data_IF_480534351317
#
_entry.id   IF_480534351317
#
_cell.length_a   1.000
_cell.length_b   1.000
_cell.length_c   1.000
_cell.angle_alpha   90.00
_cell.angle_beta   90.00
_cell.angle_gamma   90.00
#
_symmetry.space_group_name_H-M   'P 1'
#
loop_
_entity.id
_entity.type
_entity.pdbx_description
1 polymer ?
#
# COMPACT_ATOMS: atom_id res chain seq x y z
N UNK A 1 8.94 54.07 -21.42
CA UNK A 1 8.19 53.26 -19.80
C UNK A 1 8.81 52.29 -20.23
N UNK A 2 9.72 51.70 -19.09
CA UNK A 2 10.46 50.75 -19.20
C UNK A 2 10.07 49.50 -18.29
N UNK A 3 10.11 48.43 -19.59
CA UNK A 3 9.34 47.32 -19.21
C UNK A 3 9.64 46.44 -18.03
N UNK A 4 10.68 46.67 -17.52
CA UNK A 4 11.53 45.74 -16.57
C UNK A 4 10.16 45.49 -15.28
N UNK A 5 9.39 46.19 -15.00
CA UNK A 5 8.24 45.50 -14.38
C UNK A 5 7.67 44.56 -14.55
N UNK A 6 7.41 44.28 -15.98
CA UNK A 6 7.03 43.38 -16.48
C UNK A 6 7.91 41.39 -16.19
N UNK A 7 9.41 42.06 -16.32
CA UNK A 7 10.25 40.74 -16.34
C UNK A 7 10.29 40.59 -15.11
N UNK A 8 10.20 41.58 -13.77
CA UNK A 8 10.14 41.21 -12.52
C UNK A 8 9.11 40.28 -11.58
N UNK A 9 7.94 40.51 -12.60
CA UNK A 9 6.27 39.84 -12.47
C UNK A 9 6.65 38.84 -13.04
N UNK A 10 7.32 38.57 -14.38
CA UNK A 10 7.50 37.10 -14.63
C UNK A 10 8.42 36.11 -13.70
N UNK A 11 9.12 37.20 -13.00
CA UNK A 11 10.39 36.15 -12.36
C UNK A 11 9.65 35.74 -11.05
N UNK A 12 8.61 36.57 -10.08
CA UNK A 12 8.01 36.22 -9.86
C UNK A 12 7.24 35.01 -9.87
N UNK A 13 6.40 35.16 -10.69
CA UNK A 13 5.57 33.93 -10.76
C UNK A 13 6.08 33.12 -11.43
N UNK A 14 7.04 32.47 -12.13
CA UNK A 14 7.59 31.47 -11.86
C UNK A 14 8.58 31.37 -10.82
N UNK A 15 8.72 31.50 -9.95
CA UNK A 15 9.51 31.49 -8.80
C UNK A 15 8.58 30.74 -7.83
N UNK A 16 7.10 31.19 -7.91
CA UNK A 16 6.52 30.85 -6.90
C UNK A 16 5.35 29.14 -7.58
N UNK A 17 5.58 29.40 -9.24
CA UNK A 17 5.46 28.38 -9.81
C UNK A 17 5.80 27.46 -9.54
N UNK A 18 6.94 27.20 -9.33
CA UNK A 18 8.57 26.30 -9.40
C UNK A 18 8.20 26.23 -7.86
N UNK A 19 7.76 26.69 -6.61
CA UNK A 19 7.76 26.85 -5.69
C UNK A 19 6.90 25.44 -5.01
N UNK A 20 5.52 26.40 -5.68
CA UNK A 20 4.14 25.03 -5.81
C UNK A 20 4.32 23.93 -6.62
N UNK A 21 5.11 23.94 -7.12
CA UNK A 21 5.48 21.67 -7.82
C UNK A 21 6.04 21.37 -7.37
N UNK A 22 7.00 21.96 -6.59
CA UNK A 22 8.39 20.96 -5.75
C UNK A 22 7.47 21.14 -3.95
N UNK A 23 6.79 21.76 -3.66
CA UNK A 23 5.96 21.70 -2.18
C UNK A 23 4.62 20.32 -2.97
N UNK A 24 4.12 20.41 -3.95
CA UNK A 24 3.15 19.44 -4.55
C UNK A 24 3.68 18.34 -3.81
N UNK A 25 4.89 18.31 -5.12
CA UNK A 25 5.94 16.72 -5.53
C UNK A 25 6.36 15.90 -4.02
N UNK A 26 7.13 17.36 -2.96
CA UNK A 26 7.13 16.88 -1.45
C UNK A 26 5.96 16.25 -0.79
N UNK A 27 4.49 16.57 -0.76
CA UNK A 27 3.65 16.91 -0.43
C UNK A 27 3.02 15.65 -0.50
N UNK A 28 3.07 14.72 -1.70
CA UNK A 28 2.83 13.68 -2.67
C UNK A 28 3.43 12.50 -2.16
N UNK A 29 4.98 12.94 -1.91
CA UNK A 29 6.22 11.92 -1.14
C UNK A 29 5.60 11.49 -0.12
N UNK A 30 5.50 12.53 0.88
CA UNK A 30 5.43 12.45 2.73
C UNK A 30 4.22 12.12 3.14
N UNK A 31 2.83 12.44 2.29
CA UNK A 31 1.78 12.41 2.70
C UNK A 31 0.96 11.83 2.04
N UNK A 32 1.46 11.21 0.58
CA UNK A 32 0.49 10.36 -0.52
C UNK A 32 0.12 9.44 0.25
N UNK A 33 -1.05 8.51 -0.33
CA UNK A 33 -1.42 7.17 0.62
C UNK A 33 -0.52 6.32 -0.11
N UNK A 34 -0.74 5.35 0.54
CA UNK A 34 0.12 3.82 0.60
C UNK A 34 -0.49 2.90 0.66
N UNK A 35 -0.23 1.80 0.09
CA UNK A 35 -0.77 0.18 0.33
C UNK A 35 0.28 -0.60 0.91
N UNK A 36 -0.37 -1.32 1.81
CA UNK A 36 -0.14 -1.93 2.99
C UNK A 36 0.06 -3.80 2.02
N UNK A 37 1.65 -3.97 1.51
CA UNK A 37 1.39 -5.42 1.40
C UNK A 37 2.30 -6.38 2.50
N UNK A 38 1.02 -7.26 2.69
CA UNK A 38 1.17 -8.58 4.25
C UNK A 38 1.31 -9.51 3.42
N UNK A 39 2.53 -10.13 3.70
CA UNK A 39 3.32 -11.54 3.42
C UNK A 39 2.93 -12.16 4.27
N UNK A 40 2.31 -13.71 3.52
CA UNK A 40 1.87 -14.88 3.88
C UNK A 40 2.94 -16.04 3.71
N UNK A 41 3.59 -17.00 4.18
CA UNK A 41 4.00 -18.40 3.57
C UNK A 41 2.90 -19.70 3.16
N UNK A 42 3.00 -20.07 4.86
CA UNK A 42 1.92 -20.84 4.66
C UNK A 42 1.06 -21.01 6.17
N UNK A 43 -0.10 -21.51 5.71
CA UNK A 43 -1.01 -21.92 7.08
C UNK A 43 -1.17 -23.33 7.84
N UNK A 44 -1.42 -23.29 8.85
CA UNK A 44 -1.45 -24.89 9.91
C UNK A 44 -2.51 -24.91 10.48
N UNK A 45 -3.38 -25.89 10.81
CA UNK A 45 -3.99 -26.01 11.65
C UNK A 45 -3.62 -25.98 13.04
N UNK A 46 -4.21 -25.42 13.83
CA UNK A 46 -3.98 -24.71 15.55
C UNK A 46 -3.51 -25.89 15.89
N UNK A 47 -3.92 -26.92 15.94
CA UNK A 47 -3.49 -28.43 17.28
C UNK A 47 -2.17 -28.61 16.74
N UNK A 48 -1.33 -28.51 15.39
CA UNK A 48 -0.65 -28.93 14.88
C UNK A 48 0.55 -28.06 14.90
N UNK A 49 0.16 -26.43 15.42
CA UNK A 49 1.06 -25.40 15.52
C UNK A 49 2.33 -25.50 16.48
N UNK A 50 2.22 -26.40 16.78
CA UNK A 50 3.51 -26.52 18.13
C UNK A 50 4.38 -27.86 17.64
N UNK A 51 4.15 -28.73 17.22
CA UNK A 51 5.19 -29.29 16.48
C UNK A 51 6.02 -28.60 14.54
N UNK A 52 5.41 -27.96 14.40
CA UNK A 52 6.32 -27.21 13.64
C UNK A 52 7.40 -26.74 13.86
N UNK A 53 8.36 -26.82 12.97
CA UNK A 53 9.66 -26.70 12.98
C UNK A 53 10.34 -25.24 12.60
N UNK A 54 9.40 -25.24 11.86
CA UNK A 54 9.43 -23.13 10.90
C UNK A 54 8.68 -22.57 11.06
N UNK A 55 8.36 -22.13 12.93
CA UNK A 55 7.11 -21.46 13.21
C UNK A 55 7.51 -19.82 12.67
N UNK A 56 8.55 -19.57 11.96
CA UNK A 56 8.57 -17.99 10.97
C UNK A 56 7.80 -18.02 9.98
N UNK A 57 7.67 -18.95 9.51
CA UNK A 57 7.14 -19.39 8.14
C UNK A 57 5.14 -19.25 8.29
N UNK A 58 4.93 -19.75 9.41
CA UNK A 58 3.97 -20.77 9.44
C UNK A 58 2.96 -19.66 10.61
N UNK A 59 1.67 -19.66 10.11
CA UNK A 59 0.78 -18.68 10.65
C UNK A 59 -0.41 -19.98 10.76
N UNK A 60 -1.11 -19.56 12.36
CA UNK A 60 -1.80 -20.41 13.05
C UNK A 60 -3.35 -19.96 11.70
N UNK A 61 -4.31 -21.27 11.74
CA UNK A 61 -5.68 -20.61 11.18
C UNK A 61 -6.21 -19.37 11.98
N UNK A 62 -6.33 -20.06 12.89
CA UNK A 62 -7.15 -18.98 14.11
C UNK A 62 -6.68 -17.51 13.87
N UNK A 63 -5.32 -17.16 14.18
CA UNK A 63 -4.65 -15.99 13.93
C UNK A 63 -4.88 -15.25 12.29
N UNK A 64 -4.62 -16.30 11.73
CA UNK A 64 -5.03 -15.67 9.98
C UNK A 64 -6.18 -15.38 9.75
N UNK A 65 -7.60 -16.09 10.33
CA UNK A 65 -8.74 -15.55 10.27
C UNK A 65 -9.08 -14.66 10.80
N UNK A 66 -8.23 -14.40 12.14
CA UNK A 66 -8.74 -13.08 13.05
C UNK A 66 -8.13 -11.84 12.47
N UNK A 67 -6.86 -11.94 12.09
CA UNK A 67 -5.79 -10.79 11.15
C UNK A 67 -6.99 -10.51 9.92
N UNK A 68 -7.84 -11.89 9.23
CA UNK A 68 -8.50 -11.28 8.06
C UNK A 68 -9.84 -10.72 8.15
N UNK A 69 -10.63 -10.89 9.49
CA UNK A 69 -11.46 -10.35 10.19
C UNK A 69 -11.13 -8.66 10.43
N UNK A 70 -9.62 -8.57 11.01
CA UNK A 70 -9.35 -7.45 11.37
C UNK A 70 -9.54 -6.07 10.09
N UNK A 71 -8.87 -6.58 8.61
CA UNK A 71 -8.49 -6.39 7.60
C UNK A 71 -9.46 -5.78 6.49
N UNK A 72 -10.69 -6.89 7.00
CA UNK A 72 -12.38 -6.35 6.59
C UNK A 72 -12.93 -5.00 7.06
N UNK A 73 -12.48 -5.11 8.74
CA UNK A 73 -13.37 -3.93 9.55
C UNK A 73 -12.87 -2.45 8.97
N UNK A 74 -10.97 -2.46 9.18
CA UNK A 74 -10.73 -1.82 9.06
C UNK A 74 -9.68 -0.95 7.76
N UNK A 75 -9.57 -2.12 7.15
CA UNK A 75 -8.89 -1.43 5.57
C UNK A 75 -9.84 -1.42 4.63
N UNK A 76 -9.15 -1.37 3.26
CA UNK A 76 -10.00 -1.67 2.02
C UNK A 76 -9.07 -2.65 1.29
N UNK A 77 -9.44 -3.85 1.42
CA UNK A 77 -8.65 -4.94 0.64
C UNK A 77 -8.73 -4.76 -0.97
N UNK A 78 -7.45 -4.58 -1.55
CA UNK A 78 -7.59 -4.65 -3.07
C UNK A 78 -6.97 -5.85 -3.40
N UNK A 79 -7.56 -6.25 -4.88
CA UNK A 79 -6.70 -7.13 -6.03
C UNK A 79 -5.54 -6.74 -6.39
N UNK A 80 -4.56 -7.73 -6.85
CA UNK A 80 -3.64 -6.83 -7.44
C UNK A 80 -3.23 -6.34 -8.29
N UNK A 81 -4.68 -6.81 -9.56
CA UNK A 81 -5.22 -5.75 -10.49
C UNK A 81 -5.43 -4.26 -10.06
N UNK A 82 -6.48 -4.20 -9.30
CA UNK A 82 -6.99 -3.14 -8.81
C UNK A 82 -5.83 -2.05 -7.88
N UNK A 83 -4.80 -2.82 -7.41
CA UNK A 83 -3.28 -2.15 -6.53
C UNK A 83 -2.96 -1.18 -8.11
N UNK A 84 -2.81 -2.56 -9.36
CA UNK A 84 -1.98 -1.82 -10.59
C UNK A 84 -2.91 -0.57 -11.42
N UNK A 85 -3.98 -0.86 -11.22
CA UNK A 85 -5.10 0.41 -11.88
C UNK A 85 -5.09 1.67 -11.05
N UNK A 86 -4.47 1.43 -9.69
CA UNK A 86 -3.97 2.59 -9.08
C UNK A 86 -3.15 3.34 -9.13
N UNK A 87 -1.93 2.53 -8.90
CA UNK A 87 -0.21 2.64 -9.64
C UNK A 87 -0.52 3.40 -11.01
N UNK A 88 -1.23 3.08 -12.01
CA UNK A 88 -1.31 3.77 -13.21
C UNK A 88 -2.36 4.95 -13.39
N UNK A 89 -2.77 5.62 -12.41
CA UNK A 89 -3.65 6.86 -12.18
C UNK A 89 -4.97 6.15 -12.87
N UNK A 90 -5.26 5.31 -13.04
CA UNK A 90 -6.67 4.92 -13.51
C UNK A 90 -8.17 5.25 -12.64
N UNK A 91 -7.57 4.81 -11.14
CA UNK A 91 -8.64 4.90 -9.63
C UNK A 91 -7.48 5.51 -8.71
N UNK A 92 -8.14 6.30 -7.88
CA UNK A 92 -7.63 6.89 -6.60
C UNK A 92 -7.61 5.15 -5.70
N UNK A 93 -6.12 5.57 -5.00
CA UNK A 93 -5.54 4.69 -4.20
C UNK A 93 -6.68 4.71 -2.97
N UNK A 94 -7.35 3.81 -2.43
CA UNK A 94 -8.11 4.21 -0.98
C UNK A 94 -7.27 4.13 0.23
N UNK A 95 -7.66 4.66 1.11
CA UNK A 95 -7.34 4.97 2.56
C UNK A 95 -7.09 3.57 3.21
N UNK A 96 -5.86 3.44 3.84
CA UNK A 96 -5.37 1.78 4.06
C UNK A 96 -5.54 0.63 3.56
N UNK A 97 -5.15 0.74 1.51
CA UNK A 97 -5.14 0.19 0.79
C UNK A 97 -4.15 -1.28 1.73
N UNK A 98 -5.00 -2.51 1.17
CA UNK A 98 -4.19 -3.31 1.92
C UNK A 98 -4.00 -4.80 0.81
N UNK A 99 -3.17 -5.61 0.77
CA UNK A 99 -2.79 -6.65 -0.43
C UNK A 99 -2.51 -7.66 0.15
N UNK A 100 -3.34 -8.97 0.47
CA UNK A 100 -2.46 -9.97 0.96
C UNK A 100 -2.10 -11.12 -0.11
N UNK A 101 -0.37 -11.55 0.29
CA UNK A 101 0.06 -12.54 -0.85
C UNK A 101 0.41 -13.44 0.15
N UNK A 102 0.54 -14.36 -0.52
CA UNK A 102 1.62 -15.71 -0.48
C UNK A 102 2.19 -16.27 -1.25
N UNK A 103 3.18 -16.69 -0.47
CA UNK A 103 4.30 -17.15 -1.41
C UNK A 103 4.80 -18.55 -1.35
N UNK A 104 5.69 -18.86 -2.02
CA UNK A 104 6.40 -20.04 -2.23
C UNK A 104 5.23 -20.80 -2.91
N UNK A 105 3.90 -20.89 -2.73
CA UNK A 105 2.76 -22.20 -3.31
C UNK A 105 2.80 -23.38 -2.65
N UNK A 106 2.28 -22.96 -0.80
CA UNK A 106 2.26 -24.33 -0.07
C UNK A 106 0.62 -24.94 -0.34
N UNK A 107 0.42 -26.15 -0.49
CA UNK A 107 -0.42 -26.48 -0.70
C UNK A 107 -1.43 -26.05 0.55
N UNK A 108 -1.04 -25.92 1.99
CA UNK A 108 -2.20 -25.24 3.03
C UNK A 108 -2.57 -24.30 2.55
N UNK A 109 -2.16 -23.35 1.65
CA UNK A 109 -2.69 -21.82 1.44
C UNK A 109 -3.96 -22.03 0.06
N UNK A 110 -3.93 -22.84 -0.52
CA UNK A 110 -5.40 -23.73 -0.98
C UNK A 110 -5.98 -24.36 -0.19
N UNK A 111 -5.87 -25.04 0.98
CA UNK A 111 -6.46 -25.67 1.65
C UNK A 111 -7.40 -24.75 2.78
N UNK A 112 -6.83 -23.91 3.23
CA UNK A 112 -6.84 -23.18 4.54
C UNK A 112 -6.86 -22.11 4.19
N UNK A 113 -6.64 -21.33 4.00
CA UNK A 113 -6.50 -20.05 3.50
C UNK A 113 -8.13 -19.70 2.74
#
# INVERSE_FOLDING_TARGET
MDGWYVLAWAYVLMVLFFVFVVFKLVWEELFGRRMIALLYHRLIEDERAEEDSEKVYVNRVSDFREQMALLREKYHPLSLDDYMAAREGKIDLPERAVVVTFDDGFESNYRLA
#
